data_IF_755460879127
#
_entry.id   IF_755460879127
#
_cell.length_a   1.000
_cell.length_b   1.000
_cell.length_c   1.000
_cell.angle_alpha   90.00
_cell.angle_beta   90.00
_cell.angle_gamma   90.00
#
_symmetry.space_group_name_H-M   'P 1'
#
loop_
_entity.id
_entity.type
_entity.pdbx_description
1 polymer ?
#
# COMPACT_ATOMS: atom_id res chain seq x y z
N UNK A 1 9.60 15.83 -19.21
CA UNK A 1 9.44 15.50 -18.20
C UNK A 1 10.31 14.35 -18.12
N UNK A 2 9.13 13.18 -17.97
CA UNK A 2 9.24 11.68 -18.59
C UNK A 2 10.67 11.66 -18.98
N UNK A 3 10.60 12.17 -19.75
CA UNK A 3 12.03 11.30 -20.91
C UNK A 3 13.46 11.62 -20.28
N UNK A 4 13.36 12.71 -19.69
CA UNK A 4 14.58 13.51 -19.41
C UNK A 4 15.15 12.80 -17.88
N UNK A 5 13.44 12.61 -16.98
CA UNK A 5 14.04 11.49 -15.88
C UNK A 5 14.28 10.05 -16.62
N UNK A 6 13.86 9.62 -17.08
CA UNK A 6 14.27 8.21 -17.88
C UNK A 6 16.04 8.32 -18.13
N UNK A 7 15.78 9.29 -19.00
CA UNK A 7 17.31 9.23 -19.27
C UNK A 7 18.95 9.34 -17.92
N UNK A 8 18.32 10.62 -17.15
CA UNK A 8 18.66 10.33 -15.70
C UNK A 8 18.91 9.29 -14.91
N UNK A 9 17.77 8.37 -14.86
CA UNK A 9 17.94 7.20 -14.20
C UNK A 9 18.03 6.49 -14.59
N UNK A 10 18.83 6.20 -16.31
CA UNK A 10 19.52 5.26 -17.13
C UNK A 10 20.76 5.29 -16.55
N UNK A 11 21.67 6.37 -15.97
CA UNK A 11 22.52 6.32 -15.73
C UNK A 11 23.02 5.19 -14.64
N UNK A 12 22.15 4.73 -13.99
CA UNK A 12 22.88 3.65 -13.03
C UNK A 12 22.63 4.74 -11.34
N UNK A 13 22.49 3.91 -10.69
CA UNK A 13 22.98 4.48 -9.00
C UNK A 13 22.36 5.81 -8.65
N UNK A 14 21.08 6.21 -9.09
CA UNK A 14 20.49 7.42 -9.38
C UNK A 14 19.48 6.77 -8.25
N UNK A 15 18.97 8.10 -7.72
CA UNK A 15 17.83 8.37 -7.05
C UNK A 15 16.89 9.64 -6.78
N UNK A 16 15.99 9.47 -7.34
CA UNK A 16 14.63 10.21 -7.59
C UNK A 16 13.85 10.47 -6.67
N UNK A 17 13.14 11.94 -5.95
CA UNK A 17 12.48 11.96 -5.27
C UNK A 17 11.45 12.31 -5.71
N UNK A 18 9.80 12.13 -5.50
CA UNK A 18 9.00 12.42 -6.14
C UNK A 18 7.90 12.92 -5.23
N UNK A 19 6.97 13.48 -5.73
CA UNK A 19 5.70 14.03 -5.26
C UNK A 19 4.36 12.99 -5.48
N UNK A 20 3.53 12.79 -4.76
CA UNK A 20 2.16 12.08 -5.03
C UNK A 20 1.78 12.79 -6.23
N UNK A 21 1.92 13.13 -6.85
CA UNK A 21 1.04 13.91 -8.42
C UNK A 21 1.09 12.96 -9.23
N UNK A 22 2.69 12.92 -9.35
CA UNK A 22 3.64 12.25 -10.36
C UNK A 22 4.16 10.97 -10.18
N UNK A 23 3.48 10.32 -9.47
CA UNK A 23 3.90 8.75 -9.21
C UNK A 23 3.18 8.08 -10.14
N UNK A 24 1.89 8.01 -11.08
CA UNK A 24 1.60 7.12 -11.95
C UNK A 24 2.05 7.83 -12.79
N UNK A 25 2.88 8.75 -12.98
CA UNK A 25 3.44 8.76 -15.08
C UNK A 25 5.10 7.89 -14.71
N UNK A 26 5.34 8.08 -13.34
CA UNK A 26 6.78 7.25 -12.74
C UNK A 26 6.90 5.85 -12.73
N UNK A 27 5.94 5.60 -12.42
CA UNK A 27 5.80 4.57 -11.89
C UNK A 27 6.65 3.15 -12.64
N UNK A 28 6.94 2.99 -14.07
CA UNK A 28 8.10 2.37 -15.10
C UNK A 28 9.67 2.47 -14.78
N UNK A 29 9.59 3.91 -14.47
CA UNK A 29 11.19 4.82 -14.26
C UNK A 29 11.79 4.47 -12.58
N UNK A 30 10.56 3.63 -11.60
CA UNK A 30 10.88 4.14 -10.24
C UNK A 30 11.98 2.10 -9.83
N UNK A 31 12.91 2.46 -9.72
CA UNK A 31 13.73 1.12 -9.29
C UNK A 31 13.56 0.98 -7.45
N UNK A 32 13.70 1.87 -6.61
CA UNK A 32 13.09 2.11 -5.51
C UNK A 32 12.76 2.89 -4.92
N UNK A 33 11.96 2.32 -3.78
CA UNK A 33 10.80 3.70 -3.51
C UNK A 33 10.96 4.24 -2.22
N UNK A 34 10.88 5.08 -1.48
CA UNK A 34 11.38 5.59 -0.27
C UNK A 34 10.29 7.05 -0.21
N UNK A 35 9.12 6.33 0.63
CA UNK A 35 7.90 7.20 0.79
C UNK A 35 8.05 8.26 2.49
N UNK A 36 7.79 9.38 2.14
CA UNK A 36 7.70 10.09 2.97
C UNK A 36 6.91 10.85 3.62
N UNK A 37 6.34 11.10 5.16
CA UNK A 37 4.95 11.96 5.27
C UNK A 37 4.99 12.21 6.59
N UNK A 38 5.06 13.93 6.57
CA UNK A 38 5.72 14.49 7.26
C UNK A 38 6.67 14.43 7.96
N UNK A 39 7.49 15.06 7.16
CA UNK A 39 9.49 14.33 7.54
C UNK A 39 9.96 13.18 7.97
N UNK A 40 8.38 11.91 8.29
CA UNK A 40 8.88 10.89 8.54
C UNK A 40 9.07 9.88 7.63
N UNK A 41 9.97 8.86 7.57
CA UNK A 41 10.13 7.72 6.09
C UNK A 41 9.08 6.25 6.82
N UNK A 42 7.98 6.60 5.84
CA UNK A 42 7.27 5.47 6.10
C UNK A 42 8.18 3.83 5.67
N UNK A 43 8.31 4.55 4.79
CA UNK A 43 8.62 2.95 3.59
C UNK A 43 9.90 3.08 2.59
N UNK A 44 11.07 2.42 2.57
CA UNK A 44 12.62 2.19 1.88
C UNK A 44 11.94 1.01 1.43
N UNK A 45 11.93 0.57 -0.18
CA UNK A 45 11.82 -0.92 -0.78
C UNK A 45 11.94 -0.86 -2.02
N UNK A 46 12.17 -1.50 -2.98
CA UNK A 46 12.22 -1.85 -4.33
C UNK A 46 10.62 -1.51 -4.51
N UNK A 47 10.93 -1.22 -5.85
CA UNK A 47 9.59 -0.22 -5.98
C UNK A 47 8.64 -1.93 -6.36
N UNK A 48 9.49 -2.68 -7.59
CA UNK A 48 8.85 -4.20 -7.41
C UNK A 48 8.60 -4.79 -6.29
N UNK A 49 9.05 -4.68 -5.23
CA UNK A 49 8.37 -5.41 -3.89
C UNK A 49 6.94 -4.76 -3.70
N UNK A 50 7.15 -3.32 -3.43
CA UNK A 50 6.08 -2.84 -3.44
C UNK A 50 4.68 -2.88 -4.08
N UNK A 51 4.99 -3.49 -5.41
CA UNK A 51 3.89 -3.88 -6.48
C UNK A 51 3.82 -5.07 -6.34
N UNK A 52 4.39 -6.15 -6.04
CA UNK A 52 4.25 -7.39 -5.77
C UNK A 52 3.40 -7.61 -4.43
N UNK A 53 4.08 -7.22 -3.62
CA UNK A 53 3.49 -7.56 -2.49
C UNK A 53 2.29 -6.71 -1.66
N UNK A 54 2.87 -5.38 -1.57
CA UNK A 54 1.74 -4.82 -1.02
C UNK A 54 0.29 -4.91 -1.56
N UNK A 55 -0.73 -4.76 -0.59
CA UNK A 55 -2.10 -5.01 -1.46
C UNK A 55 -2.90 -4.47 -1.01
N UNK A 56 -4.36 -4.41 -1.23
CA UNK A 56 -5.47 -3.99 -0.87
C UNK A 56 -6.16 -4.93 -0.73
N UNK A 57 -6.91 -4.95 0.71
CA UNK A 57 -7.97 -6.43 1.08
C UNK A 57 -9.43 -5.81 1.66
N UNK A 58 -10.10 -6.15 1.17
CA UNK A 58 -11.23 -5.47 1.31
C UNK A 58 -12.43 -7.25 1.56
N UNK A 59 -13.28 -6.67 2.74
CA UNK A 59 -13.69 -7.91 3.52
C UNK A 59 -15.18 -7.42 4.42
N UNK A 60 -16.20 -8.18 5.07
CA UNK A 60 -16.84 -7.39 5.42
C UNK A 60 -17.03 -8.29 6.69
N UNK A 61 -17.44 -7.48 7.77
CA UNK A 61 -17.55 -8.18 9.52
C UNK A 61 -19.07 -7.94 9.92
N UNK A 62 -19.65 -8.58 10.61
CA UNK A 62 -21.35 -8.44 11.31
C UNK A 62 -21.17 -7.10 12.12
N UNK A 63 -22.71 -6.61 11.41
CA UNK A 63 -22.53 -5.31 12.49
C UNK A 63 -21.99 -5.27 13.98
N UNK A 64 -21.16 -3.97 14.01
CA UNK A 64 -20.82 -3.55 15.15
C UNK A 64 -19.46 -3.67 16.00
N UNK A 65 -19.18 -5.15 14.72
CA UNK A 65 -17.46 -5.69 14.86
C UNK A 65 -16.93 -4.78 14.06
N UNK A 66 -15.53 -4.66 15.06
CA UNK A 66 -14.22 -3.59 14.58
C UNK A 66 -12.84 -4.61 14.08
N UNK A 67 -12.23 -4.31 12.97
CA UNK A 67 -11.27 -5.38 12.49
C UNK A 67 -10.10 -5.13 13.64
N UNK A 68 -9.45 -6.08 13.85
CA UNK A 68 -7.81 -6.00 15.07
C UNK A 68 -6.97 -4.90 14.23
N UNK A 69 -6.80 -4.31 15.04
CA UNK A 69 -5.30 -3.24 14.70
C UNK A 69 -4.36 -3.67 14.96
N UNK A 70 -3.12 -3.57 13.83
CA UNK A 70 -1.86 -4.60 13.63
C UNK A 70 -1.02 -3.47 13.22
N UNK A 71 0.41 -3.79 13.64
CA UNK A 71 1.32 -2.83 12.86
C UNK A 71 1.27 -3.37 11.22
N UNK A 72 1.16 -4.54 10.90
CA UNK A 72 1.33 -5.11 9.40
C UNK A 72 0.09 -4.62 8.51
N UNK A 73 -1.06 -4.15 9.41
CA UNK A 73 -2.57 -4.02 8.30
C UNK A 73 -1.96 -2.45 8.65
N UNK A 74 -2.55 -1.21 7.41
CA UNK A 74 -2.31 -0.09 7.22
C UNK A 74 -3.56 0.52 6.78
N UNK A 75 -4.12 1.93 6.97
CA UNK A 75 -4.41 2.88 7.26
C UNK A 75 -6.10 1.37 6.95
N UNK A 76 -6.10 0.92 7.93
CA UNK A 76 -7.59 0.28 8.11
C UNK A 76 -8.59 1.36 8.21
N UNK A 77 -9.62 0.81 6.89
CA UNK A 77 -10.92 1.94 7.90
C UNK A 77 -12.56 1.08 6.78
N UNK A 78 -13.38 1.86 7.31
CA UNK A 78 -14.83 1.08 6.91
C UNK A 78 -15.23 2.13 5.91
N UNK A 79 -15.79 1.52 4.74
CA UNK A 79 -16.38 2.60 3.58
C UNK A 79 -17.72 1.89 3.01
N UNK A 80 -18.86 2.81 2.92
CA UNK A 80 -19.92 1.94 3.24
C UNK A 80 -20.33 0.71 4.09
N UNK A 81 -20.58 -0.26 3.33
CA UNK A 81 -20.67 -1.49 4.36
C UNK A 81 -19.54 -2.63 4.43
N UNK A 82 -18.49 -1.93 3.88
CA UNK A 82 -17.16 -2.86 3.48
C UNK A 82 -15.81 -2.35 4.30
N UNK A 83 -14.73 -2.63 4.58
CA UNK A 83 -13.97 -2.79 5.32
C UNK A 83 -12.64 -2.84 4.67
N UNK A 84 -11.64 -1.82 4.38
CA UNK A 84 -10.24 -1.90 3.10
C UNK A 84 -9.13 -2.07 4.31
N UNK A 85 -8.23 -2.95 4.02
CA UNK A 85 -6.92 -2.80 4.96
C UNK A 85 -6.23 -2.50 3.96
N UNK A 86 -4.62 -2.14 4.16
CA UNK A 86 -3.56 -2.28 3.38
C UNK A 86 -2.19 -3.54 4.02
N UNK A 87 -1.82 -4.51 3.37
CA UNK A 87 -0.49 -5.20 3.87
C UNK A 87 0.52 -5.64 2.92
N UNK A 88 1.62 -5.53 3.35
CA UNK A 88 2.78 -6.22 2.34
C UNK A 88 2.62 -8.20 2.93
N UNK A 89 1.66 -8.33 3.53
CA UNK A 89 1.20 -9.73 4.12
C UNK A 89 0.68 -10.87 3.23
N UNK A 90 0.64 -12.14 3.01
CA UNK A 90 -0.01 -12.65 2.10
C UNK A 90 -2.03 -13.21 2.55
N UNK A 91 -2.81 -13.27 1.85
CA UNK A 91 -3.88 -13.09 2.28
C UNK A 91 -4.50 -14.10 3.89
N UNK A 92 -3.97 -15.06 3.80
CA UNK A 92 -4.19 -15.56 4.87
C UNK A 92 -3.57 -15.19 6.25
N UNK A 93 -2.23 -14.83 6.24
CA UNK A 93 -2.00 -13.87 7.04
C UNK A 93 -2.68 -12.81 7.72
N UNK A 94 -2.85 -11.87 6.57
CA UNK A 94 -4.08 -11.15 6.73
C UNK A 94 -5.49 -11.59 7.41
N UNK A 95 -5.62 -12.35 7.11
CA UNK A 95 -7.07 -12.93 7.83
C UNK A 95 -6.83 -13.34 9.06
N UNK A 96 -5.89 -13.77 9.46
CA UNK A 96 -5.15 -14.49 10.62
C UNK A 96 -5.19 -12.82 11.54
N UNK A 97 -4.33 -11.79 11.23
CA UNK A 97 -4.01 -10.65 11.99
C UNK A 97 -5.56 -9.63 12.22
N UNK A 98 -6.98 -10.06 10.71
CA UNK A 98 -7.80 -9.20 11.23
C UNK A 98 -9.12 -10.10 11.99
N UNK A 99 -8.55 -11.72 12.29
CA UNK A 99 -9.48 -12.20 13.28
C UNK A 99 -8.73 -12.48 14.92
N UNK A 100 -8.10 -11.83 14.78
CA UNK A 100 -7.17 -12.12 15.73
C UNK A 100 -7.81 -12.32 17.32
N UNK A 101 -8.61 -10.84 17.58
CA UNK A 101 -9.49 -10.53 18.31
C UNK A 101 -11.22 -11.15 18.54
N UNK A 102 -11.07 -12.53 17.63
CA UNK A 102 -12.41 -13.23 17.44
C UNK A 102 -13.41 -12.84 16.58
N UNK A 103 -13.07 -11.13 15.76
CA UNK A 103 -13.90 -11.49 15.06
C UNK A 103 -13.58 -12.24 13.76
N UNK A 104 -14.96 -12.56 13.34
CA UNK A 104 -14.95 -13.58 11.72
C UNK A 104 -14.91 -12.21 10.69
N UNK A 105 -14.07 -12.86 9.62
CA UNK A 105 -13.89 -11.97 8.42
C UNK A 105 -14.82 -12.77 7.08
N UNK A 106 -15.68 -12.23 6.33
CA UNK A 106 -16.49 -12.58 5.60
C UNK A 106 -16.01 -11.51 4.37
N UNK A 107 -15.85 -12.74 3.05
CA UNK A 107 -15.84 -12.23 1.85
C UNK A 107 -14.36 -11.41 1.46
N UNK A 108 -13.49 -12.28 1.98
CA UNK A 108 -12.15 -11.57 2.42
C UNK A 108 -11.33 -11.76 0.31
N UNK A 109 -11.17 -10.51 0.25
CA UNK A 109 -10.91 -10.27 -1.64
C UNK A 109 -8.94 -9.50 -1.33
N UNK A 110 -8.22 -9.93 -1.91
CA UNK A 110 -7.12 -9.50 -2.38
C UNK A 110 -7.19 -8.78 -3.24
N UNK A 111 -6.28 -7.26 -3.73
CA UNK A 111 -6.76 -6.31 -5.28
C UNK A 111 -4.82 -5.92 -5.15
N UNK A 112 -4.72 -6.37 -6.11
CA UNK A 112 -3.10 -5.45 -6.66
C UNK A 112 -3.59 -4.19 -6.63
N UNK A 113 -2.32 -3.44 -6.58
CA UNK A 113 -2.01 -2.16 -6.98
C UNK A 113 -1.65 -1.41 -7.45
N UNK A 114 -1.85 -0.33 -7.67
CA UNK A 114 -0.54 0.58 -8.74
C UNK A 114 0.35 1.27 -7.57
N UNK A 115 1.27 1.80 -8.44
CA UNK A 115 2.07 2.52 -7.11
C UNK A 115 1.15 3.85 -6.69
N UNK A 116 0.62 4.34 -7.26
CA UNK A 116 -0.37 5.84 -6.74
C UNK A 116 -1.26 5.02 -5.45
N UNK A 117 -1.94 4.18 -6.00
CA UNK A 117 -2.57 3.67 -5.24
C UNK A 117 -2.18 3.06 -4.10
N UNK A 118 -1.07 2.08 -4.15
CA UNK A 118 -0.03 1.98 -3.15
C UNK A 118 0.51 2.74 -1.82
N UNK A 119 0.97 3.95 -2.62
CA UNK A 119 1.32 5.26 -1.90
C UNK A 119 -0.40 5.98 -1.28
N UNK A 120 -1.25 5.96 -1.59
CA UNK A 120 -2.56 6.06 -0.83
C UNK A 120 -2.71 5.35 0.33
N UNK A 121 -2.47 3.70 0.13
CA UNK A 121 -2.64 2.69 1.07
C UNK A 121 -1.30 3.20 2.20
N UNK A 122 -0.16 3.24 1.95
CA UNK A 122 0.89 3.78 2.82
C UNK A 122 0.64 4.81 3.58
N UNK A 123 -0.04 6.14 3.09
CA UNK A 123 -0.37 7.34 3.77
C UNK A 123 -1.40 7.77 4.48
N UNK A 124 -2.35 6.98 3.78
CA UNK A 124 -3.91 7.13 4.18
C UNK A 124 -4.39 8.71 3.43
N UNK A 125 -3.55 9.19 2.71
CA UNK A 125 -4.15 9.96 1.86
C UNK A 125 -4.17 10.37 0.14
N UNK A 126 -4.72 11.18 -0.61
CA UNK A 126 -4.69 11.64 -1.94
C UNK A 126 -3.76 12.68 -2.14
#
# INVERSE_FOLDING_TARGET
>A
FVEYLRDFAAGGDKTIFLTSHIIQDMELLIDDCMILDYGRLLIHKPTREIMENFHRFRFSLNEGQVPAEHEKLWNTEKNNNQWITYSFEPLETVRQLLESKGVQVADLKEETLSLEDAFIGLTGKY
#
